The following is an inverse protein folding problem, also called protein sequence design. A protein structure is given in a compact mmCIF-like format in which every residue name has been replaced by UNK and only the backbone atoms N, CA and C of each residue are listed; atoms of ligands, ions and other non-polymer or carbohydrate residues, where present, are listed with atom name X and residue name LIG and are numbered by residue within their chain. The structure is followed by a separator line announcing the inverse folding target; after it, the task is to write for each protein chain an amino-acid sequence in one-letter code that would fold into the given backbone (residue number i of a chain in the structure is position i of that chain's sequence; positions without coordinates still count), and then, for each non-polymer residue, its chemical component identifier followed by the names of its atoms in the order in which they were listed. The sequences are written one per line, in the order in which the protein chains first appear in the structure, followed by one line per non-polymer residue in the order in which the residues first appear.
data_IF_200690363749
#
_entry.id   IF_200690363749
#
_cell.length_a   1.000
_cell.length_b   1.000
_cell.length_c   1.000
_cell.angle_alpha   90.00
_cell.angle_beta   90.00
_cell.angle_gamma   90.00
#
_symmetry.space_group_name_H-M   'P 1'
#
loop_
_entity.id
_entity.type
_entity.pdbx_description
1 polymer ?
#
# COMPACT_ATOMS: atom_id res chain seq x y z
N UNK A 1 4.98 -1.81 29.14
CA UNK A 1 6.13 -2.70 28.04
C UNK A 1 5.34 -3.68 27.29
N UNK A 2 4.39 -4.39 27.52
CA UNK A 2 3.75 -5.62 27.94
C UNK A 2 2.89 -5.70 26.26
N UNK A 3 2.43 -4.52 25.13
CA UNK A 3 1.42 -4.02 24.34
C UNK A 3 1.48 -4.72 23.10
N UNK A 4 3.25 -5.61 22.91
CA UNK A 4 3.46 -6.40 21.98
C UNK A 4 3.07 -7.89 21.84
N UNK A 5 3.65 -8.49 23.19
CA UNK A 5 3.10 -9.68 23.24
C UNK A 5 1.66 -9.98 23.18
N UNK A 6 0.87 -9.43 23.68
CA UNK A 6 -1.18 -9.48 23.45
C UNK A 6 -1.31 -9.50 21.77
N UNK A 7 -0.54 -8.73 21.30
CA UNK A 7 -0.91 -8.37 19.79
C UNK A 7 -0.76 -9.96 19.04
N UNK A 8 1.26 -10.38 19.35
CA UNK A 8 0.68 -11.36 18.86
C UNK A 8 0.34 -12.88 19.10
N UNK A 9 -0.02 -12.88 20.35
CA UNK A 9 -0.86 -13.85 20.87
C UNK A 9 -2.41 -14.19 19.95
N UNK A 10 -2.66 -12.63 19.55
CA UNK A 10 -4.01 -12.88 18.96
C UNK A 10 -4.21 -12.70 17.46
N UNK A 11 -2.71 -12.48 17.24
CA UNK A 11 -2.08 -12.39 15.54
C UNK A 11 -1.87 -14.32 15.65
N UNK A 12 -1.38 -15.03 16.66
CA UNK A 12 -1.03 -16.39 16.55
C UNK A 12 -2.67 -16.81 16.51
N UNK A 13 -3.35 -16.91 17.44
CA UNK A 13 -5.01 -17.11 17.17
C UNK A 13 -5.73 -17.24 15.52
N UNK A 14 -5.57 -15.60 15.34
CA UNK A 14 -6.18 -15.81 14.04
C UNK A 14 -5.66 -16.11 12.66
N UNK A 15 -4.32 -16.49 12.54
CA UNK A 15 -3.47 -17.13 12.10
C UNK A 15 -3.89 -18.81 12.30
N UNK A 16 -4.36 -19.29 12.89
CA UNK A 16 -4.73 -20.82 13.20
C UNK A 16 -6.13 -20.94 12.68
N UNK A 17 -7.03 -20.17 12.62
CA UNK A 17 -8.26 -19.88 12.08
C UNK A 17 -8.41 -19.41 10.61
N UNK A 18 -7.39 -18.62 10.02
CA UNK A 18 -7.10 -18.32 9.18
C UNK A 18 -6.42 -18.83 7.88
N UNK A 19 -5.27 -19.34 8.57
CA UNK A 19 -4.18 -20.01 7.98
C UNK A 19 -3.00 -19.04 7.62
N UNK A 20 -1.60 -19.45 7.81
CA UNK A 20 -0.63 -18.40 6.91
C UNK A 20 -0.48 -18.60 5.44
N UNK A 21 -1.63 -19.79 5.34
CA UNK A 21 -0.99 -19.67 3.60
C UNK A 21 -2.38 -18.97 2.74
N UNK A 22 -3.53 -18.08 3.60
CA UNK A 22 -4.66 -17.27 3.86
C UNK A 22 -4.28 -15.82 3.24
N UNK A 23 -3.46 -15.43 4.70
CA UNK A 23 -2.99 -14.00 4.81
C UNK A 23 -2.51 -13.37 3.36
N UNK A 24 -1.48 -14.09 2.79
CA UNK A 24 -0.70 -13.31 1.75
C UNK A 24 -2.22 -13.11 1.00
N UNK A 25 -2.66 -14.40 0.75
CA UNK A 25 -3.81 -13.89 -0.43
C UNK A 25 -5.05 -12.95 -0.06
N UNK A 26 -5.15 -13.08 1.03
CA UNK A 26 -6.21 -11.71 1.96
C UNK A 26 -5.63 -10.34 1.49
N UNK A 27 -4.16 -10.16 1.50
CA UNK A 27 -3.71 -9.26 1.56
C UNK A 27 -3.20 -8.64 0.54
N UNK A 28 -3.37 -9.41 -0.05
CA UNK A 28 -2.59 -8.96 -1.58
C UNK A 28 -4.47 -8.49 -2.66
N UNK A 29 -5.45 -9.39 -2.40
CA UNK A 29 -6.85 -8.76 -2.72
C UNK A 29 -6.99 -7.85 -2.11
N UNK A 30 -7.11 -7.21 -1.18
CA UNK A 30 -7.03 -5.99 -0.25
C UNK A 30 -6.57 -4.89 -0.96
N UNK A 31 -5.35 -5.24 -0.62
CA UNK A 31 -4.46 -4.52 -1.21
C UNK A 31 -4.77 -3.63 -2.56
N UNK A 32 -5.04 -4.18 -3.69
CA UNK A 32 -5.61 -4.46 -4.81
C UNK A 32 -6.61 -3.35 -4.90
N UNK A 33 -7.58 -3.92 -4.10
CA UNK A 33 -8.79 -3.14 -3.98
C UNK A 33 -8.55 -1.56 -3.18
N UNK A 34 -7.98 -1.48 -2.55
CA UNK A 34 -7.73 -0.15 -1.65
C UNK A 34 -6.65 0.66 -3.06
N UNK A 35 -5.76 -0.20 -3.62
CA UNK A 35 -4.70 1.07 -4.61
C UNK A 35 -5.77 1.39 -5.74
N UNK A 36 -7.11 0.35 -5.93
CA UNK A 36 -7.93 0.92 -7.18
C UNK A 36 -8.69 1.65 -6.45
N UNK A 37 -9.42 1.74 -5.43
CA UNK A 37 -9.88 2.35 -4.43
C UNK A 37 -9.40 4.24 -4.15
N UNK A 38 -8.08 4.06 -3.91
CA UNK A 38 -7.55 5.25 -3.78
C UNK A 38 -7.39 6.02 -5.44
N UNK A 39 -6.87 5.44 -6.52
CA UNK A 39 -6.69 6.17 -7.53
C UNK A 39 -7.96 6.47 -7.92
N UNK A 40 -9.28 5.59 -8.11
CA UNK A 40 -10.48 6.60 -8.41
C UNK A 40 -10.80 7.85 -7.29
N UNK A 41 -10.40 7.34 -6.09
CA UNK A 41 -11.01 8.58 -5.30
C UNK A 41 -10.09 9.93 -5.86
N UNK A 42 -8.75 9.50 -5.36
CA UNK A 42 -7.54 10.38 -6.09
C UNK A 42 -8.29 11.36 -7.20
N UNK A 43 -8.98 10.76 -8.35
CA UNK A 43 -8.85 11.28 -9.79
C UNK A 43 -10.52 12.01 -9.53
N UNK A 44 -11.26 11.51 -8.57
CA UNK A 44 -12.56 12.14 -7.92
C UNK A 44 -11.93 13.94 -7.14
N UNK A 45 -10.97 13.82 -6.34
CA UNK A 45 -10.67 14.63 -5.57
C UNK A 45 -9.69 15.69 -6.43
N UNK A 46 -9.37 15.83 -7.67
CA UNK A 46 -8.61 16.55 -9.00
C UNK A 46 -9.33 17.19 -9.13
N UNK A 47 -10.09 16.44 -9.85
CA UNK A 47 -11.71 17.77 -10.25
C UNK A 47 -12.37 18.31 -9.41
N UNK A 48 -12.38 18.26 -8.57
CA UNK A 48 -12.92 20.05 -7.89
C UNK A 48 -11.50 21.01 -6.99
N UNK A 49 -10.17 20.20 -7.47
CA UNK A 49 -8.85 20.90 -6.52
C UNK A 49 -8.73 22.26 -7.69
N UNK A 50 -8.64 23.64 -7.40
CA UNK A 50 -7.97 24.19 -8.55
C UNK A 50 -6.30 24.01 -8.24
N UNK A 51 -6.12 23.76 -9.31
CA UNK A 51 -4.44 23.14 -9.60
C UNK A 51 -3.54 23.80 -8.58
N UNK A 52 -2.88 22.54 -7.30
CA UNK A 52 -2.31 22.43 -6.62
C UNK A 52 -0.99 21.71 -7.52
N UNK A 53 0.00 22.20 -7.28
CA UNK A 53 1.32 21.39 -7.80
C UNK A 53 1.62 19.92 -7.26
N UNK A 54 1.54 19.69 -8.56
CA UNK A 54 1.60 17.92 -8.61
C UNK A 54 3.13 17.68 -7.75
N UNK A 55 3.12 16.88 -6.45
CA UNK A 55 4.22 16.33 -5.93
C UNK A 55 5.22 15.44 -7.21
N UNK A 56 6.47 15.49 -7.09
CA UNK A 56 7.46 15.19 -8.41
C UNK A 56 7.51 13.57 -8.58
N UNK A 57 6.63 13.25 -9.29
CA UNK A 57 6.89 11.81 -10.12
C UNK A 57 8.26 11.50 -9.76
N UNK A 58 8.65 10.53 -8.85
CA UNK A 58 9.86 10.34 -9.11
C UNK A 58 10.83 9.66 -10.36
N UNK A 59 11.26 10.83 -10.78
CA UNK A 59 12.14 10.22 -12.16
C UNK A 59 13.13 8.86 -11.85
N UNK A 60 12.42 7.66 -12.63
CA UNK A 60 13.22 7.01 -12.84
C UNK A 60 14.62 7.35 -13.11
N UNK A 61 15.68 6.57 -12.16
CA UNK A 61 16.74 6.76 -12.07
C UNK A 61 17.29 7.24 -14.24
N UNK A 62 17.50 7.93 -14.82
CA UNK A 62 18.90 8.58 -15.77
C UNK A 62 19.90 7.42 -15.17
N UNK A 63 19.73 6.49 -15.29
CA UNK A 63 21.16 5.83 -15.58
C UNK A 63 21.61 5.68 -16.98
N UNK A 64 21.55 7.19 -17.34
CA UNK A 64 22.51 7.25 -18.91
C UNK A 64 24.07 7.92 -18.32
N UNK A 65 24.53 7.43 -17.37
CA UNK A 65 25.71 7.72 -16.81
C UNK A 65 26.64 7.70 -18.49
N UNK A 66 27.13 8.50 -19.16
CA UNK A 66 28.06 9.08 -19.23
C UNK A 66 28.80 8.21 -20.96
N UNK A 67 28.69 7.80 -21.62
CA UNK A 67 29.12 8.46 -22.88
C UNK A 67 30.54 8.89 -22.65
N UNK A 68 31.78 7.99 -23.36
CA UNK A 68 31.99 8.14 -24.59
C UNK A 68 32.11 6.85 -25.99
#
# INVERSE_FOLDING_TARGET
MLAGQDLVVVLLIALLLLGPKQLPGLARGLGQSIREFKKGAEGLLDEDKPAAPEPPKPAATEQDKAKP
#
